data_IF_528472078729
#
_entry.id   IF_528472078729
#
_cell.length_a   1.000
_cell.length_b   1.000
_cell.length_c   1.000
_cell.angle_alpha   90.00
_cell.angle_beta   90.00
_cell.angle_gamma   90.00
#
_symmetry.space_group_name_H-M   'P 1'
#
loop_
_entity.id
_entity.type
_entity.pdbx_description
1 polymer ?
#
# COMPACT_ATOMS: atom_id res chain seq x y z
N UNK A 1 -10.76 6.12 17.26
CA UNK A 1 -10.10 7.00 16.57
C UNK A 1 -8.70 6.39 15.90
N UNK A 2 -8.32 7.25 15.35
CA UNK A 2 -7.05 6.91 14.67
C UNK A 2 -5.68 7.02 14.40
N UNK A 3 -4.48 6.17 15.08
CA UNK A 3 -3.28 6.69 15.58
C UNK A 3 -2.49 7.22 14.14
N UNK A 4 -2.57 8.33 14.00
CA UNK A 4 -1.34 9.24 12.71
C UNK A 4 -0.29 9.56 13.01
N UNK A 5 0.57 8.79 12.36
CA UNK A 5 1.72 9.26 12.18
C UNK A 5 2.00 10.59 11.47
N UNK A 6 1.60 10.67 10.46
CA UNK A 6 2.09 12.26 9.96
C UNK A 6 0.97 12.47 8.41
N UNK A 7 0.51 13.63 8.30
CA UNK A 7 -0.40 13.96 6.99
C UNK A 7 0.32 15.00 6.38
N UNK A 8 0.83 14.50 5.06
CA UNK A 8 0.86 15.72 4.39
C UNK A 8 1.57 15.61 2.91
N UNK A 9 1.41 16.64 2.25
CA UNK A 9 1.46 16.79 0.42
C UNK A 9 2.56 16.61 -0.22
N UNK A 10 2.74 15.89 -0.85
CA UNK A 10 3.66 15.04 -1.71
C UNK A 10 3.32 15.11 -3.29
N UNK A 11 4.52 14.65 -3.80
CA UNK A 11 4.03 13.98 -5.02
C UNK A 11 4.31 11.63 -4.94
N UNK A 12 3.50 11.43 -5.19
CA UNK A 12 3.63 10.50 -5.14
C UNK A 12 4.33 9.56 -6.04
N UNK A 13 5.73 8.65 -5.24
CA UNK A 13 6.65 8.00 -5.99
C UNK A 13 5.98 6.45 -6.58
N UNK A 14 5.46 6.10 -6.81
CA UNK A 14 5.03 4.70 -7.04
C UNK A 14 3.43 4.22 -7.47
N UNK A 15 3.41 3.32 -7.64
CA UNK A 15 1.98 2.79 -8.07
C UNK A 15 1.69 3.40 -9.89
N UNK A 16 0.71 3.19 -10.06
CA UNK A 16 0.54 3.99 -11.85
C UNK A 16 -0.12 5.39 -11.34
N UNK A 17 -0.16 6.04 -10.03
CA UNK A 17 -0.32 7.10 -9.83
C UNK A 17 1.29 7.92 -9.48
N UNK A 18 2.29 7.26 -10.02
CA UNK A 18 3.75 7.82 -9.93
C UNK A 18 3.48 9.42 -10.84
N UNK A 19 3.94 10.24 -10.51
CA UNK A 19 4.23 11.36 -10.24
C UNK A 19 2.85 12.65 -10.61
N UNK A 20 1.67 11.95 -9.81
CA UNK A 20 0.52 12.83 -9.52
C UNK A 20 0.81 13.52 -7.99
N UNK A 21 0.14 14.97 -7.97
CA UNK A 21 0.17 15.23 -6.80
C UNK A 21 -0.90 14.35 -5.63
N UNK A 22 0.01 13.91 -4.15
CA UNK A 22 -1.41 13.76 -3.45
C UNK A 22 -1.28 13.62 -2.12
N UNK A 23 -2.31 13.69 -1.11
CA UNK A 23 -1.94 13.64 0.18
C UNK A 23 -1.94 12.57 0.96
N UNK A 24 -0.44 12.14 1.94
CA UNK A 24 -0.42 11.32 2.46
C UNK A 24 -0.93 11.37 3.73
N UNK A 25 -1.73 10.17 4.30
CA UNK A 25 -2.34 9.72 5.78
C UNK A 25 -1.64 8.65 5.84
N UNK A 26 -0.21 8.67 6.72
CA UNK A 26 0.67 8.00 7.16
C UNK A 26 -0.27 7.30 8.63
N UNK A 27 -0.47 6.01 8.57
CA UNK A 27 -1.00 5.22 9.97
C UNK A 27 -0.14 4.77 10.83
N UNK A 28 -0.03 4.89 12.10
CA UNK A 28 0.90 3.86 12.77
C UNK A 28 0.39 2.77 13.10
N UNK A 29 1.54 2.18 13.64
CA UNK A 29 1.93 0.54 13.93
C UNK A 29 1.78 -0.50 12.48
N UNK A 30 2.36 -1.35 12.64
CA UNK A 30 2.55 -2.41 11.92
C UNK A 30 2.58 -3.99 12.34
N UNK A 31 2.21 -5.09 11.53
CA UNK A 31 1.89 -6.24 12.07
C UNK A 31 3.28 -7.04 11.12
N UNK A 32 4.41 -6.64 10.07
CA UNK A 32 5.26 -6.62 9.60
C UNK A 32 6.43 -6.53 10.45
N UNK A 33 7.56 -6.93 10.03
CA UNK A 33 9.08 -6.85 10.30
C UNK A 33 9.74 -6.67 9.06
N UNK A 34 8.98 -6.63 7.97
CA UNK A 34 10.09 -6.45 6.60
C UNK A 34 11.63 -6.12 6.69
N UNK A 35 12.31 -6.84 6.29
CA UNK A 35 13.71 -6.25 6.49
C UNK A 35 14.74 -5.10 5.91
N UNK A 36 13.64 -4.72 5.16
CA UNK A 36 14.15 -3.91 4.40
C UNK A 36 12.91 -2.48 4.26
N UNK A 37 12.31 -2.48 5.34
CA UNK A 37 11.15 -1.67 5.94
C UNK A 37 11.97 -0.07 5.89
N UNK A 38 11.53 1.24 5.00
CA UNK A 38 12.45 2.30 5.18
C UNK A 38 11.13 3.53 5.78
N UNK A 39 10.20 2.96 6.90
CA UNK A 39 9.66 3.75 7.26
C UNK A 39 9.29 3.08 8.96
N UNK A 40 10.26 2.23 9.80
CA UNK A 40 9.84 1.58 10.94
C UNK A 40 9.89 2.72 11.74
N UNK A 41 10.15 4.15 11.61
CA UNK A 41 9.30 4.95 12.40
C UNK A 41 7.96 4.91 12.55
N UNK A 42 7.03 4.81 11.91
CA UNK A 42 5.91 4.48 11.60
C UNK A 42 5.02 3.52 12.59
N UNK A 43 5.83 2.35 12.88
CA UNK A 43 5.50 1.56 13.88
C UNK A 43 5.35 1.60 15.70
N UNK A 44 5.47 3.13 15.85
CA UNK A 44 5.89 3.56 17.81
C UNK A 44 4.91 4.82 17.73
N UNK A 45 5.24 5.83 16.98
CA UNK A 45 4.83 7.33 16.92
C UNK A 45 3.72 7.42 16.02
N UNK A 46 3.02 8.50 16.61
CA UNK A 46 2.24 9.03 16.20
C UNK A 46 0.85 9.53 17.03
N UNK A 47 -0.32 10.25 16.83
CA UNK A 47 -1.21 11.27 17.86
C UNK A 47 -2.47 10.72 16.71
N UNK A 48 -3.37 10.49 18.50
CA UNK A 48 -5.28 9.97 18.17
C UNK A 48 -5.50 11.23 17.30
N UNK A 49 -6.17 10.55 16.17
CA UNK A 49 -7.03 11.49 15.70
C UNK A 49 -8.36 11.44 15.28
N UNK A 50 -9.92 11.91 15.21
CA UNK A 50 -10.54 11.41 14.95
C UNK A 50 -10.93 12.10 13.40
N UNK A 51 -11.73 11.43 12.80
CA UNK A 51 -11.75 11.12 11.08
C UNK A 51 -12.05 12.44 10.59
N UNK A 52 -13.19 13.31 11.20
CA UNK A 52 -13.34 14.61 10.99
C UNK A 52 -12.04 15.72 11.48
N UNK A 53 -11.46 15.03 12.18
CA UNK A 53 -10.05 15.90 11.61
C UNK A 53 -8.96 15.71 10.71
N UNK A 54 -9.08 14.42 10.77
CA UNK A 54 -8.25 14.11 9.41
C UNK A 54 -8.85 14.47 8.21
N UNK A 55 -9.86 14.72 8.09
CA UNK A 55 -10.54 15.06 6.59
C UNK A 55 -10.03 16.31 6.48
N UNK A 56 -10.42 17.40 7.82
CA UNK A 56 -10.11 18.77 7.52
C UNK A 56 -8.75 18.86 7.42
N UNK A 57 -7.72 18.47 8.06
CA UNK A 57 -6.54 18.64 7.51
C UNK A 57 -6.37 17.91 6.05
N UNK A 58 -6.79 17.00 5.76
CA UNK A 58 -6.22 16.76 3.68
C UNK A 58 -7.19 17.74 3.11
N UNK A 59 -8.36 18.37 3.71
CA UNK A 59 -8.81 19.30 2.73
C UNK A 59 -8.27 20.56 2.96
N UNK A 60 -7.10 21.02 3.44
CA UNK A 60 -6.46 22.08 3.46
C UNK A 60 -5.14 22.31 2.31
N UNK A 61 -5.07 20.54 1.92
CA UNK A 61 -4.19 20.37 0.80
C UNK A 61 -4.68 21.16 -0.71
N UNK A 62 -5.57 21.13 -1.00
CA UNK A 62 -7.09 21.24 -1.89
C UNK A 62 -5.96 20.23 -3.09
N UNK A 63 -6.06 18.95 -2.66
CA UNK A 63 -5.63 18.23 -3.77
C UNK A 63 -6.98 16.71 -3.34
N UNK A 64 -7.47 16.39 -4.66
CA UNK A 64 -8.14 15.31 -4.67
C UNK A 64 -7.58 13.93 -4.48
N UNK A 65 -6.57 13.25 -4.91
CA UNK A 65 -5.88 12.52 -4.58
C UNK A 65 -5.16 12.26 -3.67
N UNK A 66 -5.71 11.05 -2.22
CA UNK A 66 -5.32 11.01 -1.25
C UNK A 66 -5.38 9.54 -1.24
N UNK A 67 -3.53 8.99 -0.31
CA UNK A 67 -3.37 7.83 0.12
C UNK A 67 -3.33 7.38 1.28
N UNK A 68 -4.19 6.85 1.85
CA UNK A 68 -4.05 5.79 3.31
C UNK A 68 -2.82 4.85 3.14
N UNK A 69 -1.85 4.85 3.79
CA UNK A 69 -0.72 4.30 4.46
C UNK A 69 -0.19 4.36 5.36
N UNK A 70 0.99 3.44 6.29
CA UNK A 70 1.15 3.50 7.61
C UNK A 70 2.58 2.54 7.15
N UNK A 71 3.00 1.99 8.45
CA UNK A 71 2.68 0.85 9.18
C UNK A 71 1.33 0.24 8.94
N UNK A 72 1.54 -0.89 8.32
CA UNK A 72 0.09 -1.77 7.83
C UNK A 72 -0.98 -0.63 8.31
N UNK A 73 -2.21 -0.10 7.19
CA UNK A 73 -3.17 0.70 7.62
C UNK A 73 -4.15 -0.37 8.25
N UNK A 74 -4.21 -1.35 7.63
CA UNK A 74 -5.47 -2.25 7.81
C UNK A 74 -5.33 -2.66 9.53
N UNK A 75 -4.27 -2.63 10.37
CA UNK A 75 -4.33 -2.91 11.81
C UNK A 75 -5.19 -2.01 12.45
N UNK A 76 -5.43 -1.01 12.01
CA UNK A 76 -6.51 -0.10 12.60
C UNK A 76 -8.09 -0.05 11.61
N UNK A 77 -8.32 -0.88 11.64
CA UNK A 77 -9.28 -1.98 10.07
C UNK A 77 -10.35 -1.49 10.26
N UNK A 78 -11.50 -1.05 11.58
CA UNK A 78 -12.94 -0.44 11.36
C UNK A 78 -12.36 1.34 11.13
N UNK A 79 -11.75 1.89 11.83
CA UNK A 79 -11.71 3.37 11.46
C UNK A 79 -11.05 3.48 10.03
N UNK A 80 -10.47 2.79 9.44
CA UNK A 80 -9.44 2.72 8.41
C UNK A 80 -10.64 2.85 7.14
N UNK A 81 -11.47 1.36 7.27
CA UNK A 81 -12.61 1.20 6.51
C UNK A 81 -13.58 2.71 6.74
N UNK A 82 -13.75 2.86 7.59
CA UNK A 82 -14.43 4.71 7.82
C UNK A 82 -13.98 5.72 7.25
N UNK A 83 -12.73 6.23 7.50
CA UNK A 83 -12.09 7.25 6.89
C UNK A 83 -11.96 6.97 5.72
N UNK A 84 -12.04 5.93 4.56
CA UNK A 84 -11.81 6.01 3.05
C UNK A 84 -13.12 6.04 2.65
N UNK A 85 -14.30 5.61 3.50
CA UNK A 85 -15.56 5.83 3.14
C UNK A 85 -16.07 7.44 2.87
N UNK A 86 -15.63 7.77 4.06
CA UNK A 86 -15.85 9.30 4.37
C UNK A 86 -15.54 10.31 3.18
N UNK A 87 -13.74 9.80 2.90
CA UNK A 87 -12.60 10.78 2.18
C UNK A 87 -13.46 10.27 0.41
N UNK A 88 -14.29 9.09 0.43
CA UNK A 88 -15.13 8.88 -1.13
C UNK A 88 -16.25 9.95 -1.11
N UNK A 89 -16.92 10.01 -0.11
CA UNK A 89 -18.17 10.93 -0.07
C UNK A 89 -18.01 12.24 -0.11
N UNK A 90 -16.89 12.42 0.29
CA UNK A 90 -16.63 14.15 0.42
C UNK A 90 -15.89 14.10 -1.35
N UNK A 91 -15.27 13.19 -2.67
CA UNK A 91 -15.37 13.23 -3.52
C UNK A 91 -13.88 13.28 -3.86
N UNK A 92 -13.00 12.82 -2.83
CA UNK A 92 -11.80 12.21 -3.11
C UNK A 92 -11.51 10.98 -3.47
N UNK A 93 -10.60 11.11 -4.69
CA UNK A 93 -9.99 9.56 -5.25
C UNK A 93 -8.99 9.42 -3.79
N UNK A 94 -9.08 8.02 -3.61
CA UNK A 94 -8.37 7.44 -2.64
C UNK A 94 -7.95 6.01 -2.53
N UNK A 95 -6.36 5.74 -2.62
CA UNK A 95 -5.74 5.13 -2.57
C UNK A 95 -5.79 4.39 -1.14
N UNK A 96 -5.37 3.16 -1.27
CA UNK A 96 -4.89 2.21 -0.24
C UNK A 96 -3.57 1.68 -0.29
N UNK A 97 -2.17 1.90 0.02
CA UNK A 97 -1.33 0.92 0.61
C UNK A 97 -1.10 -0.22 1.31
N UNK A 98 -1.25 -1.39 1.18
CA UNK A 98 -1.38 -2.29 2.35
C UNK A 98 -0.45 -3.49 1.82
N UNK A 99 0.57 -4.20 2.55
CA UNK A 99 1.32 -4.97 2.62
C UNK A 99 0.54 -6.43 2.48
N UNK A 100 -0.62 -6.97 2.31
CA UNK A 100 -1.33 -7.93 2.03
C UNK A 100 -1.40 -8.91 3.30
N UNK A 101 -1.12 -8.73 4.22
CA UNK A 101 -0.95 -9.56 5.43
C UNK A 101 -2.60 -9.55 6.06
N UNK A 102 -3.70 -8.51 6.00
CA UNK A 102 -4.75 -8.70 6.26
C UNK A 102 -5.51 -8.69 5.58
N UNK A 103 -6.79 -8.46 5.81
CA UNK A 103 -7.92 -8.90 4.72
C UNK A 103 -8.24 -7.24 3.67
N UNK A 104 -9.05 -7.41 2.42
CA UNK A 104 -9.14 -5.70 2.21
C UNK A 104 -10.36 -6.39 1.79
N UNK A 105 -11.06 -7.13 2.37
CA UNK A 105 -12.91 -8.03 1.68
C UNK A 105 -13.82 -6.67 2.19
N UNK A 106 -13.78 -5.98 2.84
CA UNK A 106 -14.76 -4.92 3.16
C UNK A 106 -14.05 -3.45 2.67
N UNK A 107 -13.01 -3.32 1.82
CA UNK A 107 -12.64 -1.94 1.54
C UNK A 107 -14.02 -1.24 0.67
N UNK A 108 -13.74 -0.46 0.79
CA UNK A 108 -14.78 0.41 -0.07
C UNK A 108 -14.74 0.23 -1.29
N UNK A 109 -15.10 -0.35 -2.43
CA UNK A 109 -15.47 -0.44 -3.69
C UNK A 109 -14.99 0.60 -4.46
N UNK A 110 -15.09 1.88 -3.95
CA UNK A 110 -14.51 3.41 -4.93
C UNK A 110 -12.82 3.61 -4.58
N UNK A 111 -12.69 2.71 -3.29
CA UNK A 111 -10.97 2.74 -3.05
C UNK A 111 -10.26 2.18 -4.35
N UNK A 112 -9.18 2.05 -4.62
CA UNK A 112 -8.01 1.83 -5.48
C UNK A 112 -6.94 0.67 -4.46
N UNK A 113 -7.11 -0.04 -4.20
CA UNK A 113 -5.84 -1.08 -3.70
C UNK A 113 -4.94 -1.41 -4.24
N UNK A 114 -3.68 -0.87 -3.39
CA UNK A 114 -2.20 -1.30 -3.77
C UNK A 114 -1.92 -2.48 -2.71
N UNK A 115 -1.48 -3.51 -3.32
CA UNK A 115 -1.03 -4.62 -2.75
C UNK A 115 0.49 -4.71 -2.53
N UNK A 116 1.36 -4.30 -1.42
CA UNK A 116 2.94 -4.82 -1.79
C UNK A 116 3.14 -6.70 -1.37
N UNK A 117 2.56 -7.17 -1.90
CA UNK A 117 2.73 -8.62 -1.46
C UNK A 117 4.57 -8.78 -1.55
N UNK A 118 4.56 -9.48 0.09
CA UNK A 118 6.11 -9.36 0.60
C UNK A 118 6.53 -10.66 0.12
N UNK A 119 7.98 -10.28 -0.68
CA UNK A 119 8.88 -10.95 -1.31
C UNK A 119 9.64 -12.13 -0.80
N UNK A 120 10.05 -12.94 -0.34
CA UNK A 120 11.12 -14.11 0.29
C UNK A 120 12.20 -13.02 0.69
N UNK A 121 12.66 -11.53 0.26
CA UNK A 121 13.94 -11.86 0.96
C UNK A 121 13.29 -10.38 1.94
N UNK A 122 11.73 -10.09 1.78
CA UNK A 122 11.40 -8.99 3.24
C UNK A 122 11.31 -9.89 4.46
N UNK A 123 11.73 -11.01 4.47
CA UNK A 123 11.42 -12.31 5.55
C UNK A 123 9.79 -12.71 6.41
N UNK A 124 8.99 -11.77 5.46
CA UNK A 124 7.67 -11.53 5.53
C UNK A 124 6.47 -12.53 4.99
N UNK A 125 7.35 -13.15 3.73
CA UNK A 125 6.49 -13.63 2.45
C UNK A 125 5.17 -14.97 2.90
N UNK A 126 5.71 -15.23 4.55
CA UNK A 126 4.86 -16.52 4.72
C UNK A 126 3.75 -15.81 5.58
N UNK A 127 3.62 -14.17 5.07
CA UNK A 127 2.44 -13.80 6.07
C UNK A 127 1.22 -13.02 5.19
N UNK A 128 1.51 -13.31 3.66
CA UNK A 128 0.92 -12.82 2.40
C UNK A 128 -0.62 -13.56 3.09
N UNK A 129 -1.79 -12.92 2.78
CA UNK A 129 -2.58 -13.38 2.37
C UNK A 129 -3.56 -13.53 1.01
N UNK A 130 -3.25 -14.59 0.49
CA UNK A 130 -3.83 -15.05 -0.66
C UNK A 130 -5.12 -14.83 -1.10
N UNK A 131 -6.67 -14.99 0.17
CA UNK A 131 -7.57 -14.67 0.10
C UNK A 131 -7.54 -13.49 -0.66
N UNK A 132 -6.79 -12.45 -0.21
CA UNK A 132 -7.10 -11.12 -1.04
C UNK A 132 -7.34 -10.78 -2.41
N UNK A 133 -6.65 -12.08 -3.39
CA UNK A 133 -6.70 -12.32 -4.91
C UNK A 133 -8.11 -12.29 -4.96
N UNK A 134 -8.86 -12.39 -4.43
CA UNK A 134 -10.95 -12.79 -4.60
C UNK A 134 -11.32 -11.93 -4.85
N UNK A 135 -10.72 -10.66 -3.89
CA UNK A 135 -11.51 -9.33 -3.24
C UNK A 135 -10.31 -8.13 -4.79
N UNK A 136 -9.75 -8.51 -5.49
CA UNK A 136 -9.32 -7.60 -6.32
C UNK A 136 -10.01 -7.24 -7.64
N UNK A 137 -10.13 -6.26 -7.82
CA UNK A 137 -10.39 -5.32 -9.02
C UNK A 137 -9.51 -4.93 -9.76
N UNK A 138 -10.42 -4.62 -11.25
CA UNK A 138 -9.19 -4.12 -12.44
C UNK A 138 -8.86 -3.16 -12.58
N UNK A 139 -9.11 -2.49 -11.59
CA UNK A 139 -8.01 -1.11 -11.17
C UNK A 139 -7.39 -1.03 -10.03
N UNK A 140 -7.27 -2.12 -9.17
CA UNK A 140 -6.20 -2.39 -8.18
C UNK A 140 -4.84 -2.55 -8.71
N UNK A 141 -4.10 -2.55 -7.78
CA UNK A 141 -2.46 -2.96 -8.46
C UNK A 141 -1.61 -3.73 -7.07
N UNK A 142 -0.87 -5.21 -7.58
CA UNK A 142 -0.20 -5.66 -7.08
C UNK A 142 1.32 -5.38 -7.02
N UNK A 143 1.86 -4.92 -5.99
CA UNK A 143 3.46 -4.34 -6.14
C UNK A 143 4.27 -5.53 -5.44
N UNK A 144 5.46 -5.65 -6.15
CA UNK A 144 6.31 -6.48 -5.33
C UNK A 144 8.17 -5.73 -5.32
N UNK A 145 8.04 -5.67 -4.11
CA UNK A 145 9.67 -4.87 -3.89
C UNK A 145 10.74 -5.94 -4.51
N UNK A 146 11.40 -6.39 -5.29
CA UNK A 146 12.31 -7.22 -5.38
C UNK A 146 13.78 -6.85 -5.21
N UNK A 147 14.36 -7.85 -4.19
CA UNK A 147 15.48 -7.71 -3.34
C UNK A 147 16.59 -8.43 -3.79
N UNK A 148 16.16 -9.60 -4.80
CA UNK A 148 17.02 -10.61 -5.50
C UNK A 148 16.53 -11.34 -6.48
N UNK A 149 17.30 -12.15 -7.39
CA UNK A 149 16.75 -12.93 -8.58
C UNK A 149 15.92 -14.22 -7.36
N UNK A 150 16.20 -14.62 -6.47
CA UNK A 150 14.59 -14.98 -5.75
C UNK A 150 13.74 -14.73 -5.95
N UNK A 151 13.51 -13.36 -5.57
CA UNK A 151 12.32 -12.73 -5.41
C UNK A 151 11.42 -12.55 -6.56
N UNK A 152 12.34 -12.39 -7.89
CA UNK A 152 11.92 -12.01 -8.87
C UNK A 152 11.26 -13.15 -9.24
N UNK A 153 11.99 -14.49 -9.42
CA UNK A 153 11.51 -15.98 -9.70
C UNK A 153 10.62 -16.12 -9.03
N UNK A 154 10.41 -15.82 -7.88
CA UNK A 154 9.66 -16.27 -6.82
C UNK A 154 7.89 -15.38 -7.50
N UNK A 155 8.32 -14.34 -7.72
CA UNK A 155 6.95 -13.47 -8.32
C UNK A 155 6.62 -13.99 -9.64
N UNK A 156 7.32 -14.69 -10.26
CA UNK A 156 6.97 -14.68 -11.60
C UNK A 156 6.30 -16.30 -11.50
N UNK A 157 6.33 -17.21 -10.56
CA UNK A 157 5.68 -18.20 -10.04
C UNK A 157 4.41 -17.63 -9.41
N UNK A 158 4.27 -16.39 -8.47
CA UNK A 158 2.96 -16.34 -8.15
C UNK A 158 1.77 -15.84 -8.92
N UNK A 159 2.51 -14.90 -10.00
CA UNK A 159 1.75 -14.45 -10.78
C UNK A 159 1.45 -15.20 -11.61
N UNK A 160 2.11 -16.48 -12.33
CA UNK A 160 1.45 -17.67 -12.84
C UNK A 160 0.34 -18.59 -12.16
N UNK A 161 0.54 -18.70 -10.74
CA UNK A 161 0.29 -19.71 -10.45
C UNK A 161 -1.50 -19.10 -9.74
N UNK A 162 -1.88 -17.56 -9.72
CA UNK A 162 -2.72 -16.85 -9.41
C UNK A 162 -3.17 -16.32 -10.35
N UNK A 163 -2.71 -16.52 -12.11
CA UNK A 163 -3.00 -15.72 -13.05
C UNK A 163 -3.32 -14.05 -12.64
N UNK A 164 -2.62 -13.71 -12.25
CA UNK A 164 -2.86 -12.15 -11.55
C UNK A 164 -2.61 -10.99 -12.45
N UNK A 165 -1.19 -11.17 -13.84
CA UNK A 165 -1.53 -10.58 -15.21
C UNK A 165 -3.36 -10.21 -15.38
N UNK A 166 -3.98 -11.15 -15.41
CA UNK A 166 -5.02 -11.10 -15.90
C UNK A 166 -6.35 -10.93 -14.98
N UNK A 167 -5.86 -10.19 -13.59
CA UNK A 167 -6.73 -10.08 -12.50
C UNK A 167 -6.94 -8.21 -12.57
N UNK A 168 -5.33 -7.28 -12.18
CA UNK A 168 -5.55 -6.19 -12.24
C UNK A 168 -3.88 -5.70 -13.14
N UNK A 169 -3.45 -4.48 -12.37
CA UNK A 169 -1.60 -4.07 -12.56
C UNK A 169 -0.64 -4.84 -11.99
N UNK A 170 0.26 -5.13 -12.68
CA UNK A 170 1.35 -6.04 -12.00
C UNK A 170 2.34 -4.68 -11.82
N UNK A 171 3.01 -4.57 -10.85
CA UNK A 171 4.59 -3.55 -10.91
C UNK A 171 5.50 -4.10 -9.97
N UNK A 172 6.73 -4.32 -10.84
CA UNK A 172 8.29 -4.63 -9.85
C UNK A 172 8.73 -3.06 -9.41
N UNK A 173 9.28 -2.96 -8.33
CA UNK A 173 9.79 -2.17 -7.65
C UNK A 173 11.00 -2.69 -7.01
N UNK A 174 12.28 -2.39 -6.93
CA UNK A 174 13.91 -2.52 -6.26
C UNK A 174 14.11 -2.50 -5.07
N UNK A 175 14.28 -3.33 -3.92
CA UNK A 175 15.11 -2.97 -2.81
C UNK A 175 16.07 -1.72 -2.69
N UNK A 176 15.70 -0.61 -2.47
CA UNK A 176 16.46 0.70 -2.38
C UNK A 176 17.93 0.30 -1.58
N UNK A 177 19.17 0.70 -2.23
CA UNK A 177 20.32 0.14 -2.42
C UNK A 177 21.09 -1.26 -2.57
N UNK A 178 19.73 -2.19 -2.83
CA UNK A 178 20.30 -3.32 -2.95
C UNK A 178 20.16 -4.20 -4.14
N UNK A 179 19.28 -3.86 -5.15
CA UNK A 179 19.22 -3.83 -6.07
C UNK A 179 18.85 -2.76 -7.11
N UNK A 180 19.86 -2.60 -8.03
CA UNK A 180 19.97 -1.48 -9.00
C UNK A 180 18.44 -1.91 -10.52
N UNK A 181 18.02 -1.04 -10.45
CA UNK A 181 17.04 -0.90 -11.42
C UNK A 181 17.34 -1.66 -12.66
N UNK A 182 17.92 -1.19 -13.38
CA UNK A 182 18.92 -2.10 -14.57
C UNK A 182 19.49 -3.52 -14.59
N UNK A 183 19.48 -3.91 -12.91
CA UNK A 183 19.59 -5.33 -13.12
C UNK A 183 18.07 -6.17 -13.18
N UNK A 184 17.35 -5.67 -12.62
CA UNK A 184 15.96 -6.12 -12.63
C UNK A 184 15.42 -5.87 -14.09
N UNK A 185 15.21 -5.20 -14.67
CA UNK A 185 15.01 -4.63 -16.11
C UNK A 185 15.74 -6.19 -17.03
N UNK A 186 16.96 -5.95 -16.72
CA UNK A 186 17.80 -6.99 -17.33
C UNK A 186 17.21 -8.84 -17.09
N UNK A 187 16.09 -8.77 -16.12
CA UNK A 187 15.40 -9.89 -16.13
C UNK A 187 14.02 -10.06 -16.38
N UNK A 188 13.88 -9.51 -16.75
CA UNK A 188 12.24 -9.08 -17.42
C UNK A 188 12.21 -9.64 -18.71
#
# INVERSE_FOLDING_TARGET
MLKVNEIYYSIQGESTAAGLPCVFIRLTYCNLRCTYCDTEYAFYDGKDMAIPAIINEVKKFECKLVEITGGEPLVQMEECLDLMRQLCDDGFEVLIETGGSLTIKNVDPRVKIIIDFKCPSSGMEKKNLYENINYLKPTDELKFVIGSREDYDWTKEIISKYSLDKKCEILFSVVFGKLEPVQLVNWI
#
